data_IF_728196677572
#
_entry.id   IF_728196677572
#
_cell.length_a   1.000
_cell.length_b   1.000
_cell.length_c   1.000
_cell.angle_alpha   90.00
_cell.angle_beta   90.00
_cell.angle_gamma   90.00
#
_symmetry.space_group_name_H-M   'P 1'
#
loop_
_entity.id
_entity.type
_entity.pdbx_description
1 polymer ?
#
# COMPACT_ATOMS: atom_id res chain seq x y z
N UNK A 1 -30.12 -74.55 -1.28
CA UNK A 1 -28.90 -73.45 -1.03
C UNK A 1 -28.76 -72.83 0.06
N UNK A 2 -28.30 -73.20 1.43
CA UNK A 2 -27.53 -72.13 2.18
C UNK A 2 -27.49 -70.67 2.00
N UNK A 3 -28.39 -69.42 2.46
CA UNK A 3 -27.79 -68.47 2.41
C UNK A 3 -26.83 -67.70 2.97
N UNK A 4 -25.91 -67.28 2.55
CA UNK A 4 -24.43 -66.81 3.44
C UNK A 4 -24.65 -65.73 4.19
N UNK A 5 -25.06 -65.65 5.33
CA UNK A 5 -25.65 -64.51 6.37
C UNK A 5 -24.55 -64.08 7.00
N UNK A 6 -24.56 -62.09 6.36
CA UNK A 6 -23.80 -61.46 6.30
C UNK A 6 -23.21 -61.37 7.33
N UNK A 7 -21.94 -61.27 8.08
CA UNK A 7 -21.69 -61.60 9.54
C UNK A 7 -22.12 -60.28 10.04
N UNK A 8 -22.10 -58.83 9.53
CA UNK A 8 -22.23 -57.74 10.23
C UNK A 8 -23.51 -57.27 10.51
N UNK A 9 -24.22 -57.96 9.59
CA UNK A 9 -25.81 -57.80 9.81
C UNK A 9 -26.50 -59.36 11.50
N UNK A 10 -25.78 -59.91 11.21
CA UNK A 10 -25.84 -60.94 12.41
C UNK A 10 -25.40 -60.25 13.50
N UNK A 11 -24.22 -59.50 13.71
CA UNK A 11 -23.53 -58.51 14.68
C UNK A 11 -24.63 -57.50 14.89
N UNK A 12 -25.11 -57.01 13.94
CA UNK A 12 -26.42 -56.10 14.04
C UNK A 12 -27.60 -56.42 15.06
N UNK A 13 -27.93 -57.70 14.85
CA UNK A 13 -29.21 -58.24 15.54
C UNK A 13 -28.61 -58.65 16.83
N UNK A 14 -27.52 -59.47 16.97
CA UNK A 14 -27.60 -59.35 18.10
C UNK A 14 -27.17 -58.28 19.13
N UNK A 15 -26.34 -57.45 18.63
CA UNK A 15 -26.18 -56.07 19.49
C UNK A 15 -27.60 -55.26 19.81
N UNK A 16 -29.03 -55.34 18.91
CA UNK A 16 -29.83 -54.84 19.31
C UNK A 16 -30.99 -55.83 20.38
N UNK A 17 -30.75 -57.17 20.51
CA UNK A 17 -30.76 -57.70 21.06
C UNK A 17 -29.86 -57.58 22.64
N UNK A 18 -29.21 -57.72 22.67
CA UNK A 18 -28.39 -57.17 24.16
C UNK A 18 -28.67 -55.75 24.81
N UNK A 19 -29.12 -55.25 23.85
CA UNK A 19 -29.34 -53.43 24.12
C UNK A 19 -31.03 -54.06 25.05
N UNK A 20 -31.72 -54.72 24.24
CA UNK A 20 -32.93 -55.04 24.79
C UNK A 20 -33.32 -55.22 25.74
N UNK A 21 -32.28 -56.46 26.29
CA UNK A 21 -32.18 -56.89 27.74
C UNK A 21 -31.93 -56.01 28.02
N UNK A 22 -30.35 -55.39 28.04
CA UNK A 22 -29.83 -54.48 28.94
C UNK A 22 -30.51 -53.44 29.39
N UNK A 23 -31.95 -53.10 28.81
CA UNK A 23 -32.80 -51.99 29.05
C UNK A 23 -33.43 -52.34 29.65
N UNK A 24 -33.81 -53.94 29.86
CA UNK A 24 -35.02 -54.75 30.87
C UNK A 24 -34.14 -54.31 32.70
N UNK A 25 -33.26 -54.08 32.48
CA UNK A 25 -32.63 -54.62 34.04
C UNK A 25 -31.49 -53.25 34.26
N UNK A 26 -31.08 -52.31 33.64
CA UNK A 26 -30.75 -50.90 33.82
C UNK A 26 -31.72 -49.94 33.74
N UNK A 27 -32.26 -49.59 34.86
CA UNK A 27 -32.95 -47.88 34.63
C UNK A 27 -31.59 -46.84 35.23
N UNK A 28 -30.73 -47.32 34.21
CA UNK A 28 -29.44 -46.31 34.02
C UNK A 28 -29.66 -45.53 33.20
N UNK A 29 -30.26 -43.73 33.60
CA UNK A 29 -30.43 -43.18 32.60
C UNK A 29 -28.71 -42.74 32.24
N UNK A 30 -28.99 -43.21 31.11
CA UNK A 30 -28.06 -42.89 29.56
C UNK A 30 -28.40 -41.64 28.94
N UNK A 31 -27.83 -40.52 29.70
CA UNK A 31 -27.73 -39.25 28.90
C UNK A 31 -27.55 -39.09 27.38
N UNK A 32 -28.81 -39.01 27.01
CA UNK A 32 -28.84 -38.77 25.59
C UNK A 32 -27.95 -37.95 25.09
N UNK A 33 -26.60 -37.46 24.42
CA UNK A 33 -25.61 -36.65 24.66
C UNK A 33 -25.63 -36.40 22.53
N UNK A 34 -27.38 -36.23 22.95
CA UNK A 34 -27.79 -35.63 21.04
C UNK A 34 -28.92 -34.71 21.96
N UNK A 35 -28.32 -33.42 21.61
CA UNK A 35 -27.96 -32.95 20.18
C UNK A 35 -27.56 -31.05 20.87
N UNK A 36 -26.74 -31.11 21.38
CA UNK A 36 -26.37 -29.59 21.52
C UNK A 36 -25.93 -28.67 20.60
N UNK A 37 -25.75 -29.28 19.13
CA UNK A 37 -25.25 -28.72 18.11
C UNK A 37 -26.12 -27.89 17.06
N UNK A 38 -27.31 -27.47 17.61
CA UNK A 38 -28.15 -27.57 16.34
C UNK A 38 -28.97 -26.07 16.85
N UNK A 39 -28.57 -25.69 18.37
CA UNK A 39 -29.27 -24.75 19.03
C UNK A 39 -28.18 -23.07 18.74
N UNK A 40 -26.47 -23.56 18.77
CA UNK A 40 -26.16 -22.55 18.32
C UNK A 40 -25.79 -22.09 17.15
N UNK A 41 -25.56 -20.42 17.29
CA UNK A 41 -25.56 -19.88 15.97
C UNK A 41 -24.47 -20.14 15.24
N UNK A 42 -24.29 -20.35 13.74
CA UNK A 42 -23.15 -20.37 12.68
C UNK A 42 -22.43 -18.57 12.81
N UNK A 43 -21.08 -19.07 13.39
CA UNK A 43 -20.43 -18.05 13.37
C UNK A 43 -20.11 -17.27 11.91
N UNK A 44 -20.14 -17.65 11.07
CA UNK A 44 -20.11 -16.93 9.49
C UNK A 44 -18.44 -17.34 9.19
N UNK A 45 -18.32 -16.84 7.64
CA UNK A 45 -16.86 -17.10 7.49
C UNK A 45 -16.20 -16.12 7.45
N UNK A 46 -15.15 -15.96 7.45
CA UNK A 46 -14.33 -15.04 7.77
C UNK A 46 -14.75 -13.62 6.84
N UNK A 47 -14.86 -13.87 5.62
CA UNK A 47 -15.38 -12.57 4.61
C UNK A 47 -16.64 -12.28 5.08
N UNK A 48 -17.38 -13.28 5.69
CA UNK A 48 -18.83 -12.78 6.15
C UNK A 48 -18.72 -11.43 7.15
N UNK A 49 -18.07 -11.99 8.28
CA UNK A 49 -17.68 -11.17 8.98
C UNK A 49 -16.70 -10.13 8.91
N UNK A 50 -15.97 -9.72 7.65
CA UNK A 50 -15.44 -8.45 7.58
C UNK A 50 -15.77 -7.48 6.38
N UNK A 51 -17.02 -8.18 5.89
CA UNK A 51 -17.82 -7.34 4.83
C UNK A 51 -18.34 -5.98 5.45
N UNK A 52 -18.66 -6.07 6.49
CA UNK A 52 -18.75 -4.66 7.20
C UNK A 52 -18.14 -3.51 7.32
N UNK A 53 -16.83 -4.24 7.53
CA UNK A 53 -15.52 -3.22 7.60
C UNK A 53 -15.31 -2.65 6.22
N UNK A 54 -15.13 -3.81 5.38
CA UNK A 54 -14.31 -3.45 4.38
C UNK A 54 -16.06 -2.41 3.35
N UNK A 55 -16.74 -2.99 3.37
CA UNK A 55 -18.31 -1.74 2.58
C UNK A 55 -17.81 -0.60 3.65
N UNK A 56 -17.50 -0.05 4.62
CA UNK A 56 -17.09 1.10 5.63
C UNK A 56 -16.01 1.81 5.33
N UNK A 57 -15.50 0.84 4.58
CA UNK A 57 -13.75 1.68 4.46
C UNK A 57 -14.00 2.21 2.53
N UNK A 58 -14.78 1.35 1.99
CA UNK A 58 -14.85 1.45 0.54
C UNK A 58 -15.86 2.73 0.58
N UNK A 59 -17.01 3.27 1.06
CA UNK A 59 -17.68 4.39 1.38
C UNK A 59 -16.79 5.77 1.91
N UNK A 60 -16.10 5.54 2.75
CA UNK A 60 -15.07 6.73 3.40
C UNK A 60 -14.07 6.95 1.74
N UNK A 61 -13.55 5.86 1.07
CA UNK A 61 -12.78 6.74 0.01
C UNK A 61 -13.52 6.97 -1.11
N UNK A 62 -14.90 6.69 -1.32
CA UNK A 62 -15.66 7.30 -2.22
C UNK A 62 -16.08 9.03 -2.18
N UNK A 63 -15.99 9.14 -0.87
CA UNK A 63 -16.33 10.42 -0.49
C UNK A 63 -15.00 11.40 -1.04
N UNK A 64 -14.16 10.30 -0.39
CA UNK A 64 -12.61 11.45 -0.83
C UNK A 64 -12.15 11.40 -2.07
N UNK A 65 -13.03 10.53 -2.59
CA UNK A 65 -12.16 10.58 -4.09
C UNK A 65 -12.33 10.95 -5.17
N UNK A 66 -13.26 12.11 -4.78
CA UNK A 66 -13.32 13.31 -5.91
C UNK A 66 -12.11 14.41 -5.32
N UNK A 67 -12.22 14.43 -4.13
CA UNK A 67 -11.02 15.49 -4.05
C UNK A 67 -9.66 15.14 -4.48
N UNK A 68 -9.14 13.57 -4.30
CA UNK A 68 -8.15 12.99 -4.58
C UNK A 68 -8.16 13.00 -6.25
N UNK A 69 -9.02 13.06 -7.11
CA UNK A 69 -8.92 13.38 -8.15
C UNK A 69 -8.74 14.91 -9.21
N UNK A 70 -9.19 15.71 -7.99
CA UNK A 70 -8.73 17.04 -8.38
C UNK A 70 -7.42 17.52 -7.95
N UNK A 71 -7.02 17.10 -6.97
CA UNK A 71 -5.49 16.91 -6.43
C UNK A 71 -4.32 16.50 -7.34
N UNK A 72 -5.19 15.24 -7.80
CA UNK A 72 -3.97 14.62 -9.01
C UNK A 72 -4.01 15.33 -10.37
N UNK A 73 -5.07 15.64 -10.77
CA UNK A 73 -5.32 16.84 -11.73
C UNK A 73 -4.32 17.92 -11.87
N UNK A 74 -4.37 18.40 -10.42
CA UNK A 74 -3.49 19.81 -10.53
C UNK A 74 -2.09 19.49 -10.38
N UNK A 75 -1.65 18.59 -9.46
CA UNK A 75 -0.22 17.94 -9.87
C UNK A 75 0.14 17.39 -11.28
N UNK A 76 -1.05 17.01 -12.46
CA UNK A 76 -0.64 16.43 -13.79
C UNK A 76 -0.48 17.76 -14.63
N UNK A 77 -1.21 19.41 -14.29
CA UNK A 77 -1.31 20.24 -14.92
C UNK A 77 0.25 21.17 -14.15
N UNK A 78 0.44 21.25 -13.46
CA UNK A 78 1.39 21.92 -13.08
C UNK A 78 3.01 21.36 -12.68
N UNK A 79 2.60 19.56 -12.79
CA UNK A 79 3.95 19.09 -13.49
C UNK A 79 4.32 19.18 -15.02
N UNK A 80 3.64 20.09 -16.08
CA UNK A 80 3.70 20.13 -17.38
C UNK A 80 4.46 21.06 -17.49
N UNK A 81 6.16 20.85 -18.70
CA UNK A 81 7.33 21.78 -18.55
C UNK A 81 6.44 23.17 -18.73
N UNK A 82 6.94 24.42 -18.42
CA UNK A 82 6.59 25.35 -18.61
C UNK A 82 6.55 25.84 -19.98
N UNK A 83 5.58 26.81 -20.50
CA UNK A 83 5.82 27.29 -22.14
C UNK A 83 5.69 28.72 -22.17
N UNK A 84 5.88 29.68 -23.23
CA UNK A 84 5.62 30.39 -23.37
C UNK A 84 6.80 31.57 -22.43
N UNK A 85 6.13 32.83 -21.97
CA UNK A 85 7.02 33.83 -21.17
C UNK A 85 7.23 33.35 -20.07
N UNK A 86 6.69 32.13 -19.36
CA UNK A 86 6.93 31.72 -17.78
C UNK A 86 8.39 30.68 -18.06
N UNK A 87 8.56 30.42 -19.15
CA UNK A 87 9.66 29.51 -19.61
C UNK A 87 10.93 30.46 -19.76
N UNK A 88 10.61 31.82 -20.42
CA UNK A 88 11.83 32.91 -19.85
C UNK A 88 12.07 32.87 -19.20
N UNK A 89 11.00 33.75 -17.95
CA UNK A 89 11.21 34.21 -16.52
C UNK A 89 11.92 32.99 -15.93
N UNK A 90 11.56 31.80 -15.57
CA UNK A 90 12.22 30.51 -14.91
C UNK A 90 13.09 30.60 -15.38
N UNK A 91 14.18 30.92 -16.61
CA UNK A 91 15.34 30.55 -17.36
C UNK A 91 15.91 31.60 -16.97
N UNK A 92 15.81 33.03 -16.82
CA UNK A 92 16.48 33.96 -17.03
C UNK A 92 16.66 34.81 -15.87
N UNK A 93 16.08 34.58 -14.77
CA UNK A 93 15.48 35.45 -13.71
C UNK A 93 16.66 34.90 -12.52
N UNK A 94 16.43 33.34 -12.46
CA UNK A 94 17.55 32.66 -11.54
C UNK A 94 18.68 33.41 -11.35
N UNK A 95 19.28 33.46 -13.42
CA UNK A 95 20.45 33.96 -13.77
C UNK A 95 20.92 35.16 -12.99
N UNK A 96 20.17 36.37 -13.37
CA UNK A 96 20.07 37.70 -13.13
C UNK A 96 20.23 37.72 -11.19
N UNK A 97 19.69 37.10 -10.75
CA UNK A 97 19.70 37.22 -8.88
C UNK A 97 21.28 36.52 -8.52
N UNK A 98 21.37 35.07 -8.98
CA UNK A 98 22.17 34.65 -8.70
C UNK A 98 23.48 35.54 -9.21
N UNK A 99 24.08 36.13 -9.77
CA UNK A 99 24.90 36.85 -10.47
C UNK A 99 25.66 38.25 -9.33
N UNK A 100 23.66 39.11 -8.85
CA UNK A 100 23.65 40.09 -8.60
C UNK A 100 24.18 39.67 -7.01
N UNK A 101 23.66 38.56 -6.45
CA UNK A 101 24.03 37.94 -5.27
C UNK A 101 25.49 37.74 -5.05
N UNK A 102 26.36 37.16 -6.13
CA UNK A 102 27.66 36.84 -5.90
C UNK A 102 28.41 38.38 -6.29
N UNK A 103 27.81 39.35 -7.06
CA UNK A 103 28.40 40.67 -6.73
C UNK A 103 27.97 41.50 -5.49
N UNK A 104 27.26 41.55 -5.07
CA UNK A 104 26.92 41.92 -3.88
C UNK A 104 27.81 40.92 -2.38
N UNK A 105 28.06 39.98 -2.85
CA UNK A 105 29.19 39.08 -1.79
C UNK A 105 30.27 39.70 -2.02
N UNK A 106 31.05 39.72 -3.30
CA UNK A 106 32.40 40.35 -3.83
C UNK A 106 32.55 41.99 -3.47
N UNK A 107 31.31 42.38 -3.28
CA UNK A 107 31.45 44.00 -2.65
C UNK A 107 31.81 44.01 -1.24
N UNK A 108 31.17 43.57 -0.45
CA UNK A 108 30.68 42.95 0.98
C UNK A 108 32.63 43.17 1.33
N UNK A 109 33.10 41.87 0.66
CA UNK A 109 34.64 41.09 0.78
C UNK A 109 35.32 42.64 0.56
N UNK A 110 35.08 42.85 -0.17
CA UNK A 110 36.33 44.55 -1.19
C UNK A 110 36.00 45.42 0.16
N UNK A 111 34.88 45.65 0.64
CA UNK A 111 34.27 46.89 1.92
C UNK A 111 35.11 46.02 3.14
N UNK A 112 35.06 45.30 3.96
CA UNK A 112 35.59 44.71 4.59
C UNK A 112 37.36 44.25 4.57
N UNK A 113 38.01 44.19 3.53
CA UNK A 113 39.47 43.88 3.16
C UNK A 113 39.91 45.32 3.11
N UNK A 114 39.56 46.64 2.81
CA UNK A 114 40.26 47.79 3.21
C UNK A 114 40.84 48.12 1.66
N UNK A 115 41.20 46.93 0.95
CA UNK A 115 42.09 47.15 -0.14
C UNK A 115 41.26 47.69 -1.73
N UNK A 116 41.15 48.89 -2.22
CA UNK A 116 40.43 48.47 -3.74
C UNK A 116 41.85 48.05 -4.27
N UNK A 117 41.95 46.76 -4.65
CA UNK A 117 43.44 46.38 -5.68
C UNK A 117 42.46 46.53 -7.17
N UNK A 118 42.41 47.19 -7.81
CA UNK A 118 42.19 47.14 -9.19
C UNK A 118 42.82 46.12 -10.07
N UNK A 119 42.38 44.96 -10.09
CA UNK A 119 42.61 43.23 -10.69
C UNK A 119 41.54 43.60 -11.88
N UNK A 120 41.32 43.75 -12.82
CA UNK A 120 41.13 43.53 -14.05
C UNK A 120 41.03 41.90 -14.52
N UNK A 121 39.67 41.35 -14.00
CA UNK A 121 39.44 40.11 -14.28
C UNK A 121 38.56 40.32 -16.00
N UNK A 122 39.67 40.46 -16.78
CA UNK A 122 39.58 39.81 -18.30
C UNK A 122 40.16 38.17 -17.87
N UNK A 123 38.45 37.92 -18.98
CA UNK A 123 38.68 36.30 -18.81
C UNK A 123 39.71 36.21 -20.29
N UNK A 124 41.05 35.33 -19.36
CA UNK A 124 42.03 35.02 -20.85
C UNK A 124 41.17 34.14 -21.43
N UNK A 125 40.69 34.35 -22.47
CA UNK A 125 40.62 33.14 -23.87
C UNK A 125 42.16 32.59 -23.98
N UNK A 126 42.50 31.51 -23.60
CA UNK A 126 43.15 30.91 -24.67
C UNK A 126 43.33 29.48 -23.76
N UNK A 127 42.33 29.02 -24.24
CA UNK A 127 43.11 27.25 -24.74
C UNK A 127 41.84 26.67 -25.41
N UNK A 128 41.53 26.49 -26.70
CA UNK A 128 41.48 25.34 -27.39
C UNK A 128 42.07 24.36 -27.25
N UNK A 129 41.25 23.09 -26.72
CA UNK A 129 41.88 21.39 -26.48
C UNK A 129 40.45 20.47 -27.02
N UNK A 130 40.66 20.87 -28.89
CA UNK A 130 40.58 19.70 -29.13
C UNK A 130 40.91 18.64 -29.15
N UNK A 131 39.95 17.81 -28.38
CA UNK A 131 40.78 16.25 -28.48
C UNK A 131 39.63 14.92 -27.79
N UNK A 132 38.62 14.78 -28.53
CA UNK A 132 38.03 13.77 -28.04
C UNK A 132 38.51 12.45 -28.21
N UNK A 133 37.35 12.24 -27.22
CA UNK A 133 37.06 10.31 -27.52
C UNK A 133 35.67 9.62 -26.94
N UNK A 134 35.20 9.28 -27.46
CA UNK A 134 33.94 8.52 -27.44
C UNK A 134 34.21 7.20 -26.51
N UNK A 135 33.80 6.87 -25.62
CA UNK A 135 33.61 5.37 -24.91
C UNK A 135 32.35 4.67 -24.93
N UNK A 136 32.70 3.62 -25.13
CA UNK A 136 31.20 2.82 -25.70
C UNK A 136 30.70 2.63 -24.47
#
# INVERSE_FOLDING_TARGET
MARSFNIKQIQSVIKKIIQAKQYSMDCGSSQRRFEKSKTQKPKGTKDQRSRPMRLAKIKQNLVEAEQKILEYRQIQINNRPLSGLDSIIQKTIPYWLSQKAKEAIIQERQAQTGKTSKTSLLPSEDKRKTFGNKKK
#
